data_IF_511634575725
#
_entry.id   IF_511634575725
#
_cell.length_a   1.000
_cell.length_b   1.000
_cell.length_c   1.000
_cell.angle_alpha   90.00
_cell.angle_beta   90.00
_cell.angle_gamma   90.00
#
_symmetry.space_group_name_H-M   'P 1'
#
loop_
_entity.id
_entity.type
_entity.pdbx_description
1 polymer ?
#
# COMPACT_ATOMS: atom_id res chain seq x y z
N UNK A 1 -14.37 -8.68 -4.18
CA UNK A 1 -13.38 -9.76 -4.16
C UNK A 1 -13.75 -11.29 -3.85
N UNK A 2 -14.29 -11.14 -2.87
CA UNK A 2 -14.54 -12.40 -2.50
C UNK A 2 -15.44 -13.56 -3.57
N UNK A 3 -16.03 -13.01 -4.53
CA UNK A 3 -16.85 -13.79 -5.53
C UNK A 3 -16.08 -14.18 -6.14
N UNK A 4 -15.26 -13.28 -6.33
CA UNK A 4 -13.85 -13.80 -7.77
C UNK A 4 -13.13 -14.72 -6.79
N UNK A 5 -12.62 -14.72 -5.42
CA UNK A 5 -11.62 -15.53 -5.17
C UNK A 5 -12.33 -16.75 -4.76
N UNK A 6 -13.37 -16.51 -4.99
CA UNK A 6 -14.66 -18.06 -4.95
C UNK A 6 -14.87 -18.86 -6.06
N UNK A 7 -15.07 -17.65 -7.22
CA UNK A 7 -15.41 -18.53 -8.68
C UNK A 7 -14.58 -18.47 -9.79
N UNK A 8 -13.29 -17.22 -9.50
CA UNK A 8 -12.48 -17.08 -10.62
C UNK A 8 -12.87 -15.75 -11.51
N UNK A 9 -14.34 -15.14 -11.51
CA UNK A 9 -15.04 -14.60 -12.51
C UNK A 9 -14.89 -13.06 -11.65
N UNK A 10 -14.65 -11.72 -12.24
CA UNK A 10 -14.47 -10.52 -12.31
C UNK A 10 -15.67 -10.34 -12.71
N UNK A 11 -16.41 -9.87 -11.93
CA UNK A 11 -17.29 -8.51 -12.58
C UNK A 11 -17.21 -7.22 -12.30
N UNK A 12 -17.39 -6.31 -13.39
CA UNK A 12 -17.48 -5.10 -13.37
C UNK A 12 -18.87 -3.98 -12.49
N UNK A 13 -19.84 -4.94 -13.45
CA UNK A 13 -21.04 -4.50 -12.89
C UNK A 13 -21.77 -4.62 -11.66
N UNK A 14 -22.82 -3.89 -11.40
CA UNK A 14 -23.43 -4.22 -10.12
C UNK A 14 -24.78 -3.80 -10.32
N UNK A 15 -25.96 -4.37 -9.72
CA UNK A 15 -26.19 -4.81 -8.87
C UNK A 15 -25.27 -6.85 -8.93
N UNK A 16 -24.94 -7.59 -8.20
CA UNK A 16 -24.52 -8.68 -8.79
C UNK A 16 -25.56 -9.57 -7.87
N UNK A 17 -26.70 -9.84 -9.03
CA UNK A 17 -27.52 -10.75 -8.72
C UNK A 17 -26.84 -12.10 -8.78
N UNK A 18 -27.63 -12.93 -8.02
CA UNK A 18 -27.42 -14.26 -8.69
C UNK A 18 -27.36 -14.49 -10.26
N UNK A 19 -28.45 -14.19 -10.95
CA UNK A 19 -28.38 -14.30 -12.29
C UNK A 19 -27.51 -13.82 -13.04
N UNK A 20 -26.88 -12.55 -12.96
CA UNK A 20 -25.80 -12.28 -13.05
C UNK A 20 -24.57 -13.17 -12.96
N UNK A 21 -24.35 -13.37 -11.74
CA UNK A 21 -23.10 -14.21 -10.92
C UNK A 21 -23.31 -15.62 -11.70
N UNK A 22 -24.75 -16.49 -11.76
CA UNK A 22 -24.52 -17.65 -13.40
C UNK A 22 -24.39 -17.21 -14.33
N UNK A 23 -24.58 -16.36 -14.88
CA UNK A 23 -24.43 -16.43 -15.90
C UNK A 23 -23.07 -16.23 -16.66
N UNK A 24 -22.23 -15.14 -15.65
CA UNK A 24 -20.54 -15.19 -15.75
C UNK A 24 -19.64 -16.22 -15.61
N UNK A 25 -20.67 -17.14 -14.48
CA UNK A 25 -19.57 -18.94 -14.29
C UNK A 25 -19.83 -19.02 -15.57
N UNK A 26 -21.10 -19.48 -16.36
CA UNK A 26 -21.41 -20.15 -17.69
C UNK A 26 -20.70 -19.78 -18.49
N UNK A 27 -20.41 -18.29 -18.85
CA UNK A 27 -19.66 -17.43 -20.00
C UNK A 27 -18.62 -18.27 -19.66
N UNK A 28 -17.39 -18.61 -18.38
CA UNK A 28 -16.20 -18.37 -17.65
C UNK A 28 -16.06 -20.08 -17.97
N UNK A 29 -17.11 -20.94 -17.83
CA UNK A 29 -17.16 -22.35 -18.11
C UNK A 29 -17.01 -23.22 -19.46
N UNK A 30 -17.63 -22.43 -20.22
CA UNK A 30 -17.58 -22.33 -21.81
C UNK A 30 -16.60 -21.96 -22.36
N UNK A 31 -15.67 -21.01 -21.79
CA UNK A 31 -14.61 -19.94 -22.18
C UNK A 31 -13.05 -21.20 -22.21
N UNK A 32 -13.80 -21.88 -20.54
CA UNK A 32 -12.54 -23.23 -20.50
C UNK A 32 -12.88 -24.23 -20.90
N UNK A 33 -13.76 -24.59 -21.74
CA UNK A 33 -14.14 -25.92 -22.27
C UNK A 33 -14.49 -27.13 -21.19
N UNK A 34 -15.28 -26.29 -20.14
CA UNK A 34 -15.44 -27.17 -18.69
C UNK A 34 -16.65 -27.72 -18.90
N UNK A 35 -17.11 -29.37 -18.62
CA UNK A 35 -18.27 -29.83 -18.71
C UNK A 35 -19.21 -29.15 -17.34
N UNK A 36 -18.77 -28.82 -16.31
CA UNK A 36 -19.06 -28.48 -15.47
C UNK A 36 -18.99 -26.94 -14.99
N UNK A 37 -20.01 -26.71 -14.15
CA UNK A 37 -19.00 -25.16 -13.71
C UNK A 37 -18.89 -25.20 -12.23
N UNK A 38 -18.97 -26.87 -11.75
CA UNK A 38 -17.81 -27.08 -10.21
C UNK A 38 -16.22 -27.35 -10.57
N UNK A 39 -16.46 -27.32 -11.72
CA UNK A 39 -14.60 -27.03 -11.89
C UNK A 39 -14.06 -26.07 -12.68
N UNK A 40 -14.81 -25.06 -12.43
CA UNK A 40 -13.94 -23.95 -12.75
C UNK A 40 -13.11 -23.63 -11.24
N UNK A 41 -11.29 -23.62 -11.88
CA UNK A 41 -10.58 -23.04 -11.58
C UNK A 41 -10.59 -21.98 -10.58
N UNK A 42 -10.29 -21.84 -8.87
CA UNK A 42 -10.28 -21.17 -8.22
C UNK A 42 -8.91 -20.05 -9.14
N UNK A 43 -8.92 -18.59 -8.63
CA UNK A 43 -8.12 -17.84 -9.07
C UNK A 43 -6.83 -18.34 -8.10
N UNK A 44 -5.73 -18.37 -8.82
CA UNK A 44 -4.48 -18.47 -8.14
C UNK A 44 -3.88 -17.11 -8.04
N UNK A 45 -3.03 -16.86 -7.19
CA UNK A 45 -2.08 -15.38 -6.73
C UNK A 45 -1.00 -15.90 -7.87
N UNK A 46 -0.65 -14.95 -8.97
CA UNK A 46 0.40 -14.79 -9.76
C UNK A 46 0.61 -13.83 -10.09
N UNK A 47 2.57 -14.20 -9.45
CA UNK A 47 3.30 -13.33 -9.30
C UNK A 47 3.62 -12.53 -10.46
N UNK A 48 3.58 -11.37 -10.65
CA UNK A 48 4.56 -10.87 -12.03
C UNK A 48 5.96 -10.45 -11.37
N UNK A 49 6.61 -9.76 -12.36
CA UNK A 49 8.32 -9.84 -12.44
C UNK A 49 8.54 -9.00 -11.54
N UNK A 50 7.95 -8.09 -10.94
CA UNK A 50 8.07 -7.10 -9.96
C UNK A 50 7.93 -7.72 -8.10
N UNK A 51 7.38 -9.06 -8.43
CA UNK A 51 7.64 -10.03 -6.53
C UNK A 51 8.88 -9.86 -6.25
N UNK A 52 9.48 -10.57 -7.00
CA UNK A 52 10.94 -10.95 -6.10
C UNK A 52 12.14 -9.81 -6.03
N UNK A 53 11.78 -8.50 -6.34
CA UNK A 53 12.30 -7.25 -6.72
C UNK A 53 11.40 -6.65 -5.33
N UNK A 54 10.14 -6.93 -5.09
CA UNK A 54 9.65 -6.37 -3.98
C UNK A 54 10.15 -6.90 -2.55
N UNK A 55 9.61 -8.51 -2.48
CA UNK A 55 10.68 -9.52 -1.59
C UNK A 55 12.29 -8.68 -1.08
N UNK A 56 12.95 -8.79 -2.15
CA UNK A 56 13.87 -8.09 -2.06
C UNK A 56 14.61 -7.34 -0.90
N UNK A 57 14.10 -6.14 -1.63
CA UNK A 57 13.68 -5.06 -1.23
C UNK A 57 12.98 -4.51 0.41
N UNK A 58 12.02 -5.84 0.41
CA UNK A 58 11.47 -5.71 1.86
C UNK A 58 12.30 -6.92 2.76
N UNK A 59 13.09 -7.53 2.25
CA UNK A 59 14.15 -8.26 3.64
C UNK A 59 15.46 -7.63 3.86
N UNK A 60 15.42 -6.74 2.81
CA UNK A 60 16.33 -5.35 3.13
C UNK A 60 16.40 -4.37 4.09
N UNK A 61 15.13 -3.89 3.78
CA UNK A 61 14.07 -2.81 4.68
C UNK A 61 14.47 -3.36 6.21
N UNK A 62 13.58 -4.50 6.27
CA UNK A 62 13.29 -5.61 7.86
C UNK A 62 15.05 -5.11 8.39
N UNK A 63 15.88 -5.80 7.74
CA UNK A 63 17.04 -5.92 8.58
C UNK A 63 17.45 -4.55 9.03
N UNK A 64 17.56 -3.30 8.17
CA UNK A 64 18.11 -1.98 8.13
C UNK A 64 16.91 -1.27 9.53
N UNK A 65 15.88 -1.62 9.56
CA UNK A 65 14.41 -1.49 10.70
C UNK A 65 14.96 -2.06 11.44
N UNK A 66 15.71 -3.19 11.76
CA UNK A 66 15.97 -4.08 12.74
C UNK A 66 17.35 -3.45 13.66
N UNK A 67 18.41 -2.92 12.70
CA UNK A 67 19.21 -2.57 12.70
C UNK A 67 19.35 -1.17 13.74
N UNK A 68 18.44 -0.61 13.23
CA UNK A 68 18.47 0.74 13.90
C UNK A 68 17.52 1.00 15.36
N UNK A 69 16.43 -0.03 15.26
CA UNK A 69 16.12 -0.17 16.81
C UNK A 69 17.00 -0.81 17.90
N UNK A 70 18.51 -1.46 17.28
CA UNK A 70 19.07 -2.05 18.35
C UNK A 70 20.22 -0.46 18.21
N UNK A 71 19.80 0.49 17.92
CA UNK A 71 20.98 1.82 17.66
C UNK A 71 22.07 1.52 17.32
N UNK A 72 22.16 0.43 16.20
CA UNK A 72 23.47 0.01 15.40
C UNK A 72 23.50 0.56 14.42
N UNK A 73 22.45 1.36 14.07
CA UNK A 73 22.37 2.39 12.35
C UNK A 73 21.77 3.35 13.12
N UNK A 74 22.77 4.50 12.53
CA UNK A 74 21.68 5.55 12.77
C UNK A 74 22.21 6.49 11.73
N UNK A 75 21.80 6.10 10.26
CA UNK A 75 21.50 6.52 8.92
C UNK A 75 19.69 7.02 8.96
N UNK A 76 19.86 8.35 7.63
CA UNK A 76 18.84 8.74 7.61
C UNK A 76 17.88 7.72 7.01
N UNK A 77 16.65 7.62 7.24
CA UNK A 77 15.03 6.78 7.32
C UNK A 77 14.40 7.33 6.00
N UNK A 78 14.61 6.79 4.88
CA UNK A 78 13.37 7.29 3.82
C UNK A 78 12.66 5.98 3.52
N UNK A 79 11.37 5.76 3.31
CA UNK A 79 10.23 5.13 3.54
C UNK A 79 10.38 4.43 1.66
N UNK A 80 11.31 5.52 0.57
CA UNK A 80 11.20 5.20 -0.74
C UNK A 80 11.58 3.77 -0.80
N UNK A 81 12.85 3.39 -0.22
CA UNK A 81 13.32 2.17 -0.15
C UNK A 81 13.07 0.82 -1.20
N UNK A 82 11.42 0.69 -0.59
CA UNK A 82 10.72 -0.33 -0.92
C UNK A 82 10.15 -0.03 -2.47
N UNK A 83 10.16 0.83 -2.97
CA UNK A 83 10.23 1.39 -3.79
C UNK A 83 11.60 1.64 -5.06
N UNK A 84 12.74 1.33 -4.68
CA UNK A 84 13.38 1.32 -5.05
C UNK A 84 14.69 3.25 -4.89
N UNK A 85 14.30 3.54 -4.10
CA UNK A 85 15.19 4.67 -3.80
C UNK A 85 15.83 4.57 -2.69
N UNK A 86 17.19 5.32 -2.65
CA UNK A 86 18.20 5.45 -1.91
C UNK A 86 17.81 5.50 -0.67
N UNK A 87 17.69 4.71 0.57
CA UNK A 87 17.60 5.07 1.78
C UNK A 87 18.31 6.42 2.65
N UNK A 88 19.39 7.06 1.98
CA UNK A 88 20.25 8.33 2.59
C UNK A 88 20.32 9.50 1.98
N UNK A 89 19.14 9.62 0.96
CA UNK A 89 19.22 10.76 0.52
C UNK A 89 17.62 10.80 0.31
N UNK A 90 17.26 12.30 0.43
CA UNK A 90 15.87 12.88 0.30
C UNK A 90 15.17 12.47 -0.74
N UNK A 91 13.75 12.20 -0.42
CA UNK A 91 13.09 11.63 -1.79
C UNK A 91 12.88 12.91 -2.73
N UNK A 92 12.59 13.91 -2.10
CA UNK A 92 12.61 15.40 -3.22
C UNK A 92 14.04 15.31 -4.01
N UNK A 93 14.99 15.04 -3.26
CA UNK A 93 16.41 15.23 -4.12
C UNK A 93 16.71 13.93 -5.20
N UNK A 94 16.07 12.69 -4.78
CA UNK A 94 15.95 11.58 -5.90
C UNK A 94 14.66 11.72 -7.09
N UNK A 95 13.78 12.28 -7.01
CA UNK A 95 12.92 12.54 -8.22
C UNK A 95 12.08 13.86 -7.85
N UNK A 96 12.03 14.33 -9.32
CA UNK A 96 11.48 15.71 -9.41
C UNK A 96 9.76 15.53 -9.20
N UNK A 97 9.10 16.55 -8.30
CA UNK A 97 7.77 16.77 -8.26
C UNK A 97 7.48 15.77 -6.78
N UNK A 98 8.65 15.29 -5.81
CA UNK A 98 8.16 15.13 -4.47
C UNK A 98 8.52 15.91 -3.56
N UNK A 99 7.50 16.07 -2.85
CA UNK A 99 7.62 16.86 -1.30
C UNK A 99 7.59 16.48 -0.25
N UNK A 100 8.56 16.68 0.52
CA UNK A 100 8.76 16.60 1.86
C UNK A 100 8.15 17.82 2.34
N UNK A 101 6.95 17.95 2.98
CA UNK A 101 6.44 18.18 4.16
C UNK A 101 6.98 17.92 5.90
N UNK A 102 7.92 18.36 6.37
CA UNK A 102 8.50 18.33 7.59
C UNK A 102 7.24 19.28 8.32
N UNK A 103 6.58 20.13 8.19
CA UNK A 103 5.87 21.03 9.21
C UNK A 103 4.63 21.20 7.86
N UNK A 104 3.41 20.76 8.10
CA UNK A 104 2.36 21.75 6.98
C UNK A 104 2.17 23.43 6.99
N UNK A 105 2.67 23.48 6.12
CA UNK A 105 2.43 24.93 5.81
C UNK A 105 1.19 25.76 6.35
N UNK A 106 1.29 27.14 6.53
CA UNK A 106 0.26 27.46 7.25
C UNK A 106 -1.06 27.83 6.79
N UNK A 107 -1.27 27.64 5.92
CA UNK A 107 -2.38 27.51 4.85
C UNK A 107 -3.01 26.06 4.72
N UNK A 108 -2.28 24.95 4.80
CA UNK A 108 -2.55 23.67 4.83
C UNK A 108 -3.02 23.24 6.20
N UNK A 109 -2.36 23.57 7.45
CA UNK A 109 -2.62 24.02 8.87
C UNK A 109 -4.01 24.52 8.82
N UNK A 110 -4.33 25.87 8.32
CA UNK A 110 -5.58 26.26 8.99
C UNK A 110 -6.60 25.44 8.01
N UNK A 111 -6.73 24.60 7.06
CA UNK A 111 -7.85 23.70 6.45
C UNK A 111 -8.09 22.63 6.93
N UNK A 112 -6.68 22.38 8.43
CA UNK A 112 -7.11 20.81 8.62
C UNK A 112 -7.56 21.03 10.07
N UNK A 113 -8.19 22.43 10.24
CA UNK A 113 -9.08 22.10 11.21
C UNK A 113 -8.62 22.21 13.00
N UNK A 114 -9.44 21.27 13.52
CA UNK A 114 -8.96 20.42 15.07
C UNK A 114 -7.96 19.95 14.82
N UNK A 115 -7.60 19.08 13.49
CA UNK A 115 -6.31 18.37 13.62
C UNK A 115 -5.19 19.45 13.58
N UNK A 116 -5.04 20.46 12.67
CA UNK A 116 -3.96 21.52 12.43
C UNK A 116 -3.73 22.28 14.07
N UNK A 117 -4.57 22.47 15.18
CA UNK A 117 -4.40 22.90 16.12
C UNK A 117 -3.49 21.62 17.24
N UNK A 118 -3.76 20.45 16.86
CA UNK A 118 -2.66 19.81 17.56
C UNK A 118 -1.39 19.41 16.89
N UNK A 119 -1.06 19.88 15.74
CA UNK A 119 0.69 20.05 15.14
C UNK A 119 1.24 21.81 15.95
N UNK A 120 0.20 22.63 16.39
CA UNK A 120 0.45 23.69 16.86
C UNK A 120 0.66 23.39 18.59
N UNK A 121 0.55 22.31 19.13
CA UNK A 121 0.57 22.10 20.35
C UNK A 121 1.71 22.22 20.69
N UNK A 122 2.55 22.65 21.30
CA UNK A 122 4.32 22.45 21.81
C UNK A 122 4.06 21.61 23.57
N UNK A 123 4.66 20.68 23.05
CA UNK A 123 4.54 19.95 24.01
C UNK A 123 4.88 20.12 25.73
N UNK A 124 4.71 19.48 26.44
CA UNK A 124 4.76 19.47 27.86
C UNK A 124 6.31 20.31 28.53
N UNK A 125 7.06 19.15 28.04
CA UNK A 125 8.45 19.42 27.93
C UNK A 125 9.09 20.99 28.00
N UNK A 126 8.43 21.57 26.69
CA UNK A 126 8.94 22.75 26.02
C UNK A 126 8.10 23.62 26.33
N UNK A 127 7.10 23.39 27.52
CA UNK A 127 7.08 24.96 28.09
C UNK A 127 7.32 24.93 29.68
N UNK A 128 8.54 25.71 30.04
CA UNK A 128 8.92 25.96 30.73
C UNK A 128 8.13 25.99 32.41
N UNK A 129 8.97 24.97 32.95
CA UNK A 129 7.94 25.67 34.75
C UNK A 129 8.03 26.69 35.16
N UNK A 130 6.75 27.19 34.94
CA UNK A 130 6.46 28.17 36.00
C UNK A 130 5.61 27.75 37.38
#
# INVERSE_FOLDING_TARGET
NAVYDAVGVRFRDLPLTPDIVYKGIERQRRALKLDDCLDLPSPRLEHGPMQDVLVARANEHRTRDKARQRTEDTSHYVNGVLFGFDPNIPLEDQVDGWRMATEPDPDQLAELGLAGRAWLKKTQREMGRD
#
